data_IF_020044678683
#
_entry.id   IF_020044678683
#
_cell.length_a   1.000
_cell.length_b   1.000
_cell.length_c   1.000
_cell.angle_alpha   90.00
_cell.angle_beta   90.00
_cell.angle_gamma   90.00
#
_symmetry.space_group_name_H-M   'P 1'
#
loop_
_entity.id
_entity.type
_entity.pdbx_description
1 polymer ?
#
# COMPACT_ATOMS: atom_id res chain seq x y z
N UNK A 1 -55.30 18.74 3.71
CA UNK A 1 -54.72 18.60 2.33
C UNK A 1 -52.93 18.79 2.84
N UNK A 2 -52.51 17.82 3.10
CA UNK A 2 -50.77 18.11 3.20
C UNK A 2 -50.20 18.19 2.52
N UNK A 3 -49.50 19.21 1.43
CA UNK A 3 -48.43 18.98 0.21
C UNK A 3 -47.36 18.45 0.66
N UNK A 4 -46.99 17.29 0.22
CA UNK A 4 -46.06 16.95 0.39
C UNK A 4 -44.53 17.07 -0.69
N UNK A 5 -43.84 18.10 0.61
CA UNK A 5 -42.43 18.48 -0.52
C UNK A 5 -41.29 17.48 -1.11
N UNK A 6 -41.12 17.39 -2.46
CA UNK A 6 -40.80 16.95 -3.38
C UNK A 6 -39.23 16.58 -2.77
N UNK A 7 -39.01 15.20 -1.89
CA UNK A 7 -37.34 15.07 -1.64
C UNK A 7 -36.66 15.43 -3.29
N UNK A 8 -35.76 16.27 -2.67
CA UNK A 8 -34.67 16.69 -3.94
C UNK A 8 -33.05 15.28 -3.60
N UNK A 9 -33.53 15.15 -5.08
CA UNK A 9 -32.12 13.94 -5.37
C UNK A 9 -30.89 14.28 -4.64
N UNK A 10 -30.22 13.67 -3.78
CA UNK A 10 -28.95 14.06 -3.28
C UNK A 10 -28.32 14.41 -4.21
N UNK A 11 -27.61 14.91 -4.90
CA UNK A 11 -26.60 15.30 -6.05
C UNK A 11 -25.25 13.88 -5.20
N UNK A 12 -25.26 12.90 -6.34
CA UNK A 12 -24.49 12.14 -6.11
C UNK A 12 -22.60 12.80 -6.01
N UNK A 13 -22.44 12.29 -4.89
CA UNK A 13 -20.73 12.58 -4.85
C UNK A 13 -20.02 12.36 -5.27
N UNK A 14 -19.42 13.21 -6.09
CA UNK A 14 -18.80 13.19 -7.27
C UNK A 14 -16.61 12.70 -6.81
N UNK A 15 -16.27 11.66 -6.74
CA UNK A 15 -14.99 11.13 -5.68
C UNK A 15 -14.33 12.20 -6.87
N UNK A 16 -13.30 12.77 -5.85
CA UNK A 16 -11.94 13.72 -6.12
C UNK A 16 -11.07 12.80 -6.84
N UNK A 17 -10.16 13.23 -7.75
CA UNK A 17 -9.36 12.41 -8.23
C UNK A 17 -7.66 12.92 -7.47
N UNK A 18 -7.35 11.34 -7.17
CA UNK A 18 -6.95 11.01 -5.63
C UNK A 18 -5.35 10.32 -6.15
N UNK A 19 -4.11 10.94 -5.60
CA UNK A 19 -3.32 10.61 -5.81
C UNK A 19 -2.65 10.09 -4.28
N UNK A 20 -2.38 8.92 -4.07
CA UNK A 20 -1.78 8.31 -2.63
C UNK A 20 -0.24 8.07 -2.82
N UNK A 21 0.36 8.63 -1.70
CA UNK A 21 1.61 8.00 -1.30
C UNK A 21 1.62 6.95 -0.36
N UNK A 22 2.79 6.10 -0.88
CA UNK A 22 3.06 4.92 0.20
C UNK A 22 4.50 4.54 0.17
N UNK A 23 4.53 4.10 1.19
CA UNK A 23 5.73 3.41 1.70
C UNK A 23 6.15 2.43 2.60
N UNK A 24 6.67 1.62 1.82
CA UNK A 24 7.09 0.35 2.37
C UNK A 24 8.55 -0.14 3.35
N UNK A 25 8.27 0.69 4.77
CA UNK A 25 9.37 -0.02 5.59
C UNK A 25 9.87 -1.21 5.41
N UNK A 26 10.93 -1.10 5.65
CA UNK A 26 11.45 -2.60 5.46
C UNK A 26 13.67 -2.10 4.99
N UNK A 27 14.06 -2.82 6.17
CA UNK A 27 15.35 -2.96 5.90
C UNK A 27 15.89 -3.48 4.67
N UNK A 28 16.86 -3.01 4.03
CA UNK A 28 17.29 -3.45 2.62
C UNK A 28 17.70 -4.42 2.66
N UNK A 29 17.83 -5.37 3.17
CA UNK A 29 18.47 -6.70 3.24
C UNK A 29 17.46 -7.66 3.40
N UNK A 30 16.07 -7.50 3.58
CA UNK A 30 14.93 -8.25 3.45
C UNK A 30 14.09 -8.13 2.02
N UNK A 31 14.79 -7.04 1.19
CA UNK A 31 14.46 -7.50 -0.26
C UNK A 31 13.92 -8.95 -0.71
N UNK A 32 13.49 -8.71 -2.02
CA UNK A 32 12.99 -10.30 -2.53
C UNK A 32 14.52 -10.54 -3.35
N UNK A 33 15.39 -9.82 -3.96
CA UNK A 33 16.63 -10.14 -4.61
C UNK A 33 17.82 -10.47 -4.00
N UNK A 34 17.73 -10.07 -2.08
CA UNK A 34 18.82 -10.25 -1.22
C UNK A 34 17.70 -12.29 -0.57
N UNK A 35 16.57 -12.51 -1.54
CA UNK A 35 16.12 -13.87 -0.58
C UNK A 35 17.23 -15.04 -0.52
N UNK A 36 17.50 -15.73 0.09
CA UNK A 36 18.65 -16.74 0.06
C UNK A 36 20.03 -16.42 0.79
N UNK A 37 20.36 -15.11 0.39
CA UNK A 37 22.01 -14.39 0.82
C UNK A 37 21.84 -14.74 2.62
N UNK A 38 22.76 -15.42 2.79
CA UNK A 38 23.18 -15.03 4.49
C UNK A 38 23.94 -13.96 4.77
N UNK A 39 23.13 -12.89 5.29
CA UNK A 39 23.64 -11.33 5.67
C UNK A 39 23.95 -11.48 6.71
N UNK A 40 25.55 -10.67 7.15
CA UNK A 40 26.34 -11.06 8.51
C UNK A 40 24.75 -10.17 9.78
N UNK A 41 25.03 -10.66 10.80
CA UNK A 41 24.42 -9.65 11.82
C UNK A 41 24.72 -8.26 12.04
N UNK A 42 25.51 -8.18 11.77
CA UNK A 42 26.40 -6.64 12.05
C UNK A 42 25.75 -5.47 10.85
N UNK A 43 25.32 -6.45 9.44
CA UNK A 43 25.30 -5.82 8.42
C UNK A 43 23.79 -5.48 8.62
N UNK A 44 22.96 -6.44 9.25
CA UNK A 44 21.66 -6.34 9.29
C UNK A 44 21.45 -5.22 10.47
N UNK A 45 21.81 -5.00 11.55
CA UNK A 45 21.88 -3.78 12.34
C UNK A 45 22.28 -2.72 11.76
N UNK A 46 23.06 -2.45 10.53
CA UNK A 46 23.80 -1.40 9.73
C UNK A 46 22.48 -1.13 8.99
N UNK A 47 22.11 -1.95 8.26
CA UNK A 47 20.35 -1.86 7.93
C UNK A 47 19.29 -1.23 8.16
N UNK A 48 19.20 -1.60 9.41
CA UNK A 48 18.33 -1.51 10.47
C UNK A 48 18.26 0.34 10.61
N UNK A 49 19.64 0.50 11.49
CA UNK A 49 20.31 1.93 11.58
C UNK A 49 19.55 2.96 10.37
N UNK A 50 20.35 2.23 8.92
CA UNK A 50 20.12 2.99 8.03
C UNK A 50 19.05 3.38 7.56
N UNK A 51 17.55 2.73 7.66
CA UNK A 51 15.87 2.42 7.63
C UNK A 51 15.32 2.96 8.07
N UNK A 52 16.18 3.20 9.83
CA UNK A 52 15.20 4.64 10.82
C UNK A 52 15.32 5.79 10.31
N UNK A 53 17.05 6.24 10.27
CA UNK A 53 17.81 7.03 9.93
C UNK A 53 16.29 7.85 8.25
N UNK A 54 16.86 6.95 7.66
CA UNK A 54 16.13 7.50 6.15
C UNK A 54 14.16 7.70 6.38
N UNK A 55 14.14 6.88 6.93
CA UNK A 55 12.41 7.09 7.08
C UNK A 55 12.58 8.64 8.22
N UNK A 56 13.04 8.96 8.98
CA UNK A 56 13.46 9.75 9.45
C UNK A 56 13.15 11.14 9.08
N UNK A 57 14.29 11.08 8.41
CA UNK A 57 14.02 12.06 7.20
C UNK A 57 13.38 12.63 5.94
N UNK A 58 12.43 11.24 5.81
CA UNK A 58 11.50 11.02 5.09
C UNK A 58 10.10 11.66 5.77
N UNK A 59 9.96 11.86 7.19
CA UNK A 59 9.08 12.23 7.48
C UNK A 59 9.67 13.55 7.87
N UNK A 60 10.64 14.19 7.86
CA UNK A 60 10.98 15.44 7.96
C UNK A 60 10.32 16.37 7.32
N UNK A 61 10.53 15.38 5.60
CA UNK A 61 10.49 16.32 4.40
C UNK A 61 8.90 16.25 3.96
N UNK A 62 8.03 15.14 4.55
CA UNK A 62 6.79 15.06 4.21
C UNK A 62 6.03 16.28 5.13
N UNK A 63 6.49 16.24 6.78
CA UNK A 63 5.88 17.91 7.24
C UNK A 63 6.21 19.38 7.15
N UNK A 64 7.75 18.96 6.18
CA UNK A 64 7.93 20.31 5.59
C UNK A 64 6.98 20.72 4.31
N UNK A 65 6.43 20.03 3.48
CA UNK A 65 5.48 20.12 2.52
C UNK A 65 4.10 19.47 2.89
N UNK A 66 3.72 19.16 4.43
CA UNK A 66 2.49 19.03 4.94
C UNK A 66 1.51 17.98 4.02
N UNK A 67 2.67 17.43 3.57
CA UNK A 67 2.13 15.58 3.13
C UNK A 67 1.77 14.43 4.28
N UNK A 68 0.66 14.20 3.90
CA UNK A 68 0.14 12.90 4.87
C UNK A 68 0.75 11.71 3.75
N UNK A 69 1.04 10.61 4.55
CA UNK A 69 1.15 9.28 3.56
C UNK A 69 0.74 8.04 4.30
N UNK A 70 1.04 6.90 3.82
CA UNK A 70 0.41 5.48 4.18
C UNK A 70 1.74 4.55 4.46
N UNK A 71 2.20 4.21 5.14
CA UNK A 71 3.31 3.32 5.96
C UNK A 71 2.98 1.99 6.04
N UNK A 72 3.04 1.29 4.93
CA UNK A 72 3.13 -0.08 5.33
C UNK A 72 4.64 -0.62 6.16
N UNK A 73 4.49 -1.31 7.04
CA UNK A 73 5.82 -1.44 8.32
C UNK A 73 5.22 -3.24 8.31
N UNK A 74 6.95 -3.80 8.27
CA UNK A 74 6.89 -5.00 8.82
C UNK A 74 6.97 -5.19 10.48
N UNK A 75 6.27 -6.07 10.74
CA UNK A 75 6.17 -6.34 12.48
C UNK A 75 7.47 -6.23 13.05
N UNK A 76 8.19 -7.06 12.79
CA UNK A 76 9.73 -7.20 13.23
C UNK A 76 10.30 -5.57 13.63
N UNK A 77 9.90 -5.02 12.45
CA UNK A 77 10.49 -2.95 12.96
C UNK A 77 9.50 -2.50 13.64
N UNK A 78 8.53 -2.75 14.06
CA UNK A 78 7.35 -2.26 15.19
C UNK A 78 7.89 -2.91 16.78
N UNK A 79 8.50 -4.28 16.55
CA UNK A 79 9.17 -4.62 17.97
C UNK A 79 10.52 -3.63 18.35
N UNK A 80 11.10 -3.99 17.18
CA UNK A 80 13.13 -3.58 17.34
C UNK A 80 13.07 -1.87 17.74
N UNK A 81 11.77 -1.92 16.41
CA UNK A 81 11.97 0.33 16.81
C UNK A 81 10.53 0.82 17.00
N UNK A 82 9.63 0.81 18.48
CA UNK A 82 8.78 0.89 18.60
C UNK A 82 8.45 2.92 18.38
N UNK A 83 9.56 3.12 18.79
CA UNK A 83 9.35 4.76 18.60
C UNK A 83 9.31 5.38 17.05
N UNK A 84 9.63 4.49 16.37
CA UNK A 84 9.75 5.21 14.98
C UNK A 84 8.35 5.15 14.27
N UNK A 85 7.58 3.75 15.21
CA UNK A 85 6.32 3.45 14.35
C UNK A 85 5.20 4.68 15.22
N UNK A 86 5.67 4.78 16.44
CA UNK A 86 4.82 6.02 17.21
C UNK A 86 5.21 7.09 16.55
N UNK A 87 6.28 7.98 16.14
CA UNK A 87 6.83 8.79 15.59
C UNK A 87 5.87 9.13 14.42
N UNK A 88 5.78 7.79 13.20
CA UNK A 88 5.29 8.01 12.01
C UNK A 88 3.30 8.60 12.67
N UNK A 89 2.96 7.57 13.07
CA UNK A 89 1.58 7.94 13.73
C UNK A 89 1.28 9.33 14.72
N UNK A 90 2.05 10.21 15.45
CA UNK A 90 2.00 10.87 15.59
C UNK A 90 2.18 11.91 14.81
N UNK A 91 2.94 11.92 13.62
CA UNK A 91 2.76 12.81 12.54
C UNK A 91 1.44 13.15 11.78
N UNK A 92 0.88 12.06 12.21
CA UNK A 92 -0.57 11.99 11.18
C UNK A 92 -0.68 11.00 9.87
N UNK A 93 0.42 10.13 10.00
CA UNK A 93 0.36 9.42 8.76
C UNK A 93 -0.12 8.43 9.29
N UNK A 94 -0.46 7.41 8.31
CA UNK A 94 -1.59 6.18 8.09
C UNK A 94 -0.38 4.80 8.68
N UNK A 95 -0.59 4.25 9.01
CA UNK A 95 -0.19 2.62 9.39
C UNK A 95 -0.70 1.95 9.06
N UNK A 96 -0.21 0.59 8.10
CA UNK A 96 -0.22 0.02 7.89
C UNK A 96 0.31 -1.41 7.87
N UNK A 97 0.20 -2.69 7.87
CA UNK A 97 0.53 -4.06 7.95
C UNK A 97 1.57 -4.60 6.59
N UNK A 98 2.75 -5.20 6.88
CA UNK A 98 3.56 -5.59 5.69
C UNK A 98 4.13 -7.12 5.80
N UNK A 99 3.41 -8.13 6.85
CA UNK A 99 3.67 -8.88 7.29
C UNK A 99 4.25 -8.66 8.19
N UNK A 100 4.78 -10.03 9.27
CA UNK A 100 5.95 -9.60 10.23
C UNK A 100 7.42 -9.58 9.64
N UNK A 101 7.99 -10.78 9.14
CA UNK A 101 9.34 -10.85 8.70
C UNK A 101 9.70 -10.55 6.90
N UNK A 102 8.33 -9.74 6.73
CA UNK A 102 8.79 -9.58 5.05
C UNK A 102 8.58 -10.74 4.22
N UNK A 103 7.95 -11.95 5.04
CA UNK A 103 7.85 -12.81 4.10
C UNK A 103 6.50 -12.70 3.03
N UNK A 104 6.97 -13.28 1.92
CA UNK A 104 5.96 -13.98 0.85
C UNK A 104 5.12 -14.10 0.64
N UNK A 105 3.53 -14.53 0.78
CA UNK A 105 2.21 -14.69 0.86
C UNK A 105 2.47 -16.50 0.71
N UNK A 106 2.85 -16.40 -0.89
CA UNK A 106 2.99 -18.30 -1.21
C UNK A 106 3.83 -18.68 -0.29
N UNK A 107 4.82 -18.38 0.87
CA UNK A 107 5.64 -18.86 1.74
C UNK A 107 4.76 -19.44 3.13
N UNK A 108 3.15 -19.03 3.38
CA UNK A 108 2.39 -19.94 4.27
C UNK A 108 1.27 -20.62 3.65
N UNK A 109 0.56 -20.99 4.62
CA UNK A 109 -0.30 -21.81 4.52
C UNK A 109 -1.70 -20.49 5.12
N UNK A 110 -2.50 -20.64 5.38
CA UNK A 110 -3.78 -19.88 5.43
C UNK A 110 -3.70 -19.88 6.88
N UNK A 111 -3.62 -20.34 7.79
CA UNK A 111 -3.75 -20.39 9.08
C UNK A 111 -1.64 -19.81 9.40
N UNK A 112 -0.91 -20.51 9.00
CA UNK A 112 0.91 -19.17 9.13
C UNK A 112 0.40 -18.10 9.03
N UNK A 113 -0.35 -17.52 7.72
CA UNK A 113 -0.43 -16.17 7.02
C UNK A 113 -1.90 -15.44 8.57
N UNK A 114 -2.91 -15.95 8.73
CA UNK A 114 -3.49 -15.66 10.03
C UNK A 114 -2.67 -15.01 10.91
N UNK A 115 -1.68 -15.88 11.46
CA UNK A 115 -0.97 -15.75 12.41
C UNK A 115 -0.51 -14.54 12.42
N UNK A 116 0.98 -14.50 11.04
CA UNK A 116 1.75 -13.33 10.90
C UNK A 116 0.64 -11.83 10.91
N UNK A 117 -0.61 -12.45 10.17
CA UNK A 117 -1.19 -10.91 10.03
C UNK A 117 -1.91 -10.43 11.39
N UNK A 118 -2.17 -11.55 12.42
CA UNK A 118 -2.52 -10.61 13.95
C UNK A 118 -1.46 -10.31 14.86
N UNK A 119 -0.05 -11.29 14.63
CA UNK A 119 1.09 -10.61 15.66
C UNK A 119 1.65 -9.35 14.84
N UNK A 120 1.48 -9.00 13.56
CA UNK A 120 1.87 -8.10 12.98
C UNK A 120 0.87 -6.60 13.81
N UNK A 121 -0.65 -6.75 13.02
CA UNK A 121 -1.33 -5.77 13.57
C UNK A 121 -1.37 -5.76 14.61
N UNK A 122 -1.06 -6.43 15.67
CA UNK A 122 -0.94 -6.43 17.33
C UNK A 122 -0.11 -5.33 17.66
N UNK A 123 1.19 -5.61 17.04
CA UNK A 123 2.31 -4.16 17.33
C UNK A 123 2.38 -3.43 16.77
N UNK A 124 1.99 -3.68 15.79
CA UNK A 124 1.81 -2.04 15.14
C UNK A 124 0.92 -1.05 15.66
N UNK A 125 -0.18 -1.76 16.29
CA UNK A 125 -1.13 -0.84 16.69
C UNK A 125 -1.19 -0.76 18.15
N UNK A 126 -0.19 -1.59 18.77
CA UNK A 126 0.41 -0.70 20.07
C UNK A 126 1.42 -0.05 20.16
N UNK A 127 2.43 0.09 19.46
CA UNK A 127 3.33 0.73 19.36
C UNK A 127 2.70 2.02 18.73
N UNK A 128 1.97 1.91 17.64
CA UNK A 128 0.93 3.51 17.01
C UNK A 128 0.31 3.80 17.88
N UNK A 129 -0.63 3.27 18.90
CA UNK A 129 -1.87 4.06 19.75
C UNK A 129 -3.04 3.85 18.68
N UNK A 130 -3.15 3.58 17.22
CA UNK A 130 -4.33 3.87 16.49
C UNK A 130 -4.47 1.99 15.96
N UNK A 131 -5.90 2.28 15.12
CA UNK A 131 -5.86 1.03 14.63
C UNK A 131 -5.18 0.75 13.24
N UNK A 132 -4.81 -0.75 12.93
CA UNK A 132 -4.27 -0.76 11.19
C UNK A 132 -5.10 -1.13 10.30
N UNK A 133 -6.07 -0.10 9.22
CA UNK A 133 -6.65 -0.80 8.33
C UNK A 133 -6.46 -1.71 7.54
N UNK A 134 -5.31 -1.41 6.81
CA UNK A 134 -4.46 -1.62 5.65
C UNK A 134 -3.40 -2.64 5.80
N UNK A 135 -3.24 -3.20 4.51
CA UNK A 135 -2.53 -4.19 4.20
C UNK A 135 -1.43 -4.25 2.66
N UNK A 136 -0.11 -4.38 2.59
CA UNK A 136 0.49 -5.04 1.70
C UNK A 136 1.49 -5.98 1.21
N UNK A 137 0.99 -6.96 1.18
CA UNK A 137 1.57 -8.20 0.69
C UNK A 137 3.31 -7.58 0.68
N UNK A 138 4.20 -8.64 1.10
CA UNK A 138 5.59 -8.28 0.25
C UNK A 138 6.31 -8.42 -1.09
N UNK A 139 6.49 -7.87 -1.65
CA UNK A 139 6.74 -8.14 -3.20
C UNK A 139 5.54 -8.03 -4.18
N UNK A 140 4.46 -7.83 -3.46
CA UNK A 140 2.80 -7.64 -4.08
C UNK A 140 2.69 -9.44 -4.10
N UNK A 141 3.27 -9.81 -3.26
CA UNK A 141 2.68 -11.29 -3.69
C UNK A 141 1.51 -12.29 -3.37
N UNK A 142 0.50 -11.53 -3.39
CA UNK A 142 -1.28 -11.73 -4.06
C UNK A 142 -1.54 -11.88 -5.11
N UNK A 143 -1.10 -13.40 -5.78
CA UNK A 143 -1.29 -13.51 -7.13
C UNK A 143 -2.50 -15.06 -7.01
N UNK A 144 -3.04 -14.76 -8.42
CA UNK A 144 -3.93 -15.83 -8.53
C UNK A 144 -3.66 -16.62 -7.55
N UNK A 145 -2.62 -17.28 -7.63
CA UNK A 145 -2.00 -18.49 -6.98
C UNK A 145 -2.52 -18.42 -5.43
N UNK A 146 -1.92 -17.13 -4.77
CA UNK A 146 -2.65 -16.97 -3.21
C UNK A 146 -3.92 -16.27 -2.96
N UNK A 147 -4.41 -16.53 -3.93
CA UNK A 147 -5.89 -15.67 -3.50
C UNK A 147 -6.50 -15.91 -2.15
N UNK A 148 -6.22 -16.81 -1.99
CA UNK A 148 -6.69 -17.46 -0.61
C UNK A 148 -6.33 -16.60 0.52
N UNK A 149 -5.23 -15.77 0.40
CA UNK A 149 -4.63 -14.62 1.15
C UNK A 149 -6.06 -13.63 1.80
N UNK A 150 -6.98 -13.26 0.30
CA UNK A 150 -7.93 -12.37 0.55
C UNK A 150 -8.86 -12.96 1.55
N UNK A 151 -9.22 -13.68 1.51
CA UNK A 151 -10.09 -14.25 2.51
C UNK A 151 -9.91 -14.46 3.96
N UNK A 152 -8.22 -14.56 4.25
CA UNK A 152 -7.81 -14.36 5.08
C UNK A 152 -7.97 -13.08 6.06
N UNK A 153 -7.27 -12.26 5.04
CA UNK A 153 -7.04 -10.76 5.11
C UNK A 153 -8.65 -10.38 5.73
N UNK A 154 -9.83 -10.71 4.91
CA UNK A 154 -10.97 -10.04 5.15
C UNK A 154 -11.65 -11.07 6.81
N UNK A 155 -11.00 -12.13 7.05
CA UNK A 155 -11.40 -12.83 8.02
C UNK A 155 -10.86 -12.07 9.59
N UNK A 156 -9.43 -11.42 9.15
CA UNK A 156 -8.27 -10.74 10.09
C UNK A 156 -8.72 -9.33 10.27
N UNK A 157 -10.01 -9.01 9.73
CA UNK A 157 -10.61 -7.43 10.06
C UNK A 157 -9.60 -6.30 9.46
N UNK A 158 -8.87 -6.79 8.44
CA UNK A 158 -8.33 -5.59 7.43
C UNK A 158 -9.48 -4.95 6.54
N UNK A 159 -9.38 -3.77 6.54
CA UNK A 159 -10.61 -3.10 5.34
C UNK A 159 -9.90 -3.03 4.46
N UNK A 160 -8.98 -2.23 3.83
CA UNK A 160 -8.48 -2.49 2.03
C UNK A 160 -6.55 -3.44 1.97
N UNK A 161 -6.63 -3.91 1.29
CA UNK A 161 -5.53 -4.15 0.62
C UNK A 161 -4.64 -3.38 -0.48
N UNK A 162 -3.47 -3.49 -0.59
CA UNK A 162 -2.93 -2.80 -1.57
C UNK A 162 -1.88 -4.01 -2.12
N UNK A 163 -2.27 -4.87 -2.49
CA UNK A 163 -1.34 -6.17 -2.84
C UNK A 163 -1.06 -6.76 -4.50
N UNK A 164 -2.36 -6.02 -5.35
CA UNK A 164 -2.28 -7.14 -6.16
C UNK A 164 -1.96 -5.72 -7.23
N UNK A 165 -0.68 -6.12 -8.25
CA UNK A 165 -0.04 -5.22 -8.99
C UNK A 165 -1.01 -5.93 -10.57
N UNK A 166 -1.99 -4.89 -11.54
CA UNK A 166 -1.97 -5.19 -12.56
C UNK A 166 -1.28 -5.44 -13.90
N UNK A 167 0.12 -5.82 -13.82
CA UNK A 167 0.84 -6.32 -14.38
C UNK A 167 1.61 -7.25 -14.87
N UNK A 168 2.01 -7.65 -15.86
CA UNK A 168 3.16 -9.07 -16.45
C UNK A 168 4.24 -8.57 -15.86
N UNK A 169 4.71 -9.26 -14.45
CA UNK A 169 6.02 -9.45 -14.26
C UNK A 169 6.51 -10.70 -13.47
N UNK A 170 8.13 -11.33 -13.89
CA UNK A 170 8.32 -12.28 -13.47
C UNK A 170 8.15 -12.77 -11.89
N UNK A 171 7.80 -12.30 -10.30
CA UNK A 171 8.16 -12.36 -9.29
C UNK A 171 6.42 -12.50 -9.03
N UNK A 172 5.79 -11.02 -9.72
CA UNK A 172 4.15 -10.59 -8.86
C UNK A 172 2.95 -10.01 -10.29
N UNK A 173 1.94 -9.99 -9.70
CA UNK A 173 1.29 -9.52 -10.45
C UNK A 173 0.16 -10.07 -11.41
N UNK A 174 -0.93 -9.82 -11.68
CA UNK A 174 -2.38 -10.12 -12.47
C UNK A 174 -2.31 -8.94 -13.60
N UNK A 175 -2.10 -9.29 -14.79
CA UNK A 175 -2.27 -8.27 -16.26
C UNK A 175 -3.72 -8.05 -16.39
N UNK A 176 -4.42 -8.58 -15.67
CA UNK A 176 -5.98 -8.00 -16.21
C UNK A 176 -6.81 -8.01 -15.40
N UNK A 177 -6.02 -7.60 -14.19
CA UNK A 177 -6.74 -6.93 -12.49
C UNK A 177 -7.39 -5.73 -13.11
N UNK A 178 -8.17 -5.08 -12.64
CA UNK A 178 -8.61 -3.31 -12.73
C UNK A 178 -7.13 -2.53 -12.40
N UNK A 179 -6.95 -1.30 -13.02
CA UNK A 179 -5.82 -0.12 -12.66
C UNK A 179 -6.61 0.46 -11.82
N UNK A 180 -7.72 0.97 -11.70
CA UNK A 180 -8.65 1.02 -10.63
C UNK A 180 -8.38 0.77 -9.02
N UNK A 181 -8.74 1.65 -8.43
CA UNK A 181 -9.44 0.54 -7.12
C UNK A 181 -11.04 -0.44 -6.98
N UNK A 182 -10.97 -1.28 -7.00
CA UNK A 182 -12.02 -2.31 -6.94
C UNK A 182 -12.09 -3.55 -6.01
N UNK A 183 -13.07 -4.20 -6.10
CA UNK A 183 -13.62 -4.93 -5.14
C UNK A 183 -12.72 -6.40 -5.77
N UNK A 184 -11.62 -7.10 -4.45
CA UNK A 184 -11.05 -8.39 -5.00
C UNK A 184 -11.75 -8.89 -4.42
N UNK A 185 -12.05 -10.64 -4.77
CA UNK A 185 -12.99 -11.31 -4.55
C UNK A 185 -11.64 -12.74 -4.32
N UNK A 186 -11.72 -13.51 -3.01
CA UNK A 186 -10.74 -14.72 -2.76
C UNK A 186 -11.78 -15.74 -3.22
N UNK A 187 -11.02 -17.12 -3.63
CA UNK A 187 -11.68 -18.21 -3.76
C UNK A 187 -12.78 -18.63 -2.40
N UNK A 188 -12.50 -18.54 -1.11
CA UNK A 188 -13.57 -18.54 -0.49
C UNK A 188 -14.46 -18.01 -0.51
N UNK A 189 -14.56 -16.85 -1.00
CA UNK A 189 -15.58 -15.47 -1.23
C UNK A 189 -15.31 -14.48 -0.69
N UNK A 190 -14.69 -14.41 0.64
CA UNK A 190 -13.94 -13.32 1.32
C UNK A 190 -13.67 -11.85 0.56
N UNK A 191 -14.09 -10.65 0.58
CA UNK A 191 -13.84 -9.70 -0.13
C UNK A 191 -13.33 -8.74 0.29
N UNK A 192 -12.17 -7.90 -0.25
CA UNK A 192 -11.11 -6.98 -0.14
C UNK A 192 -11.20 -6.05 -0.78
N UNK A 193 -11.60 -4.55 -0.40
CA UNK A 193 -10.96 -3.54 -1.16
C UNK A 193 -9.64 -3.27 -1.84
N UNK A 194 -9.35 -3.28 -2.96
CA UNK A 194 -7.86 -3.11 -3.59
C UNK A 194 -7.84 -1.76 -3.98
N UNK A 195 -6.40 -1.60 -3.56
CA UNK A 195 -5.40 -0.27 -4.27
C UNK A 195 -4.47 -0.56 -4.80
N UNK A 196 -4.69 -0.57 -6.22
CA UNK A 196 -3.72 -0.94 -7.13
C UNK A 196 -2.42 -0.08 -7.31
N UNK A 197 -1.34 -0.18 -7.17
CA UNK A 197 -0.65 0.43 -7.64
C UNK A 197 -0.73 0.91 -9.28
N UNK A 198 0.14 2.60 -9.62
CA UNK A 198 0.15 3.08 -10.51
C UNK A 198 0.83 2.06 -11.88
N UNK A 199 0.02 2.18 -12.72
CA UNK A 199 0.89 1.42 -14.30
C UNK A 199 0.46 2.17 -15.23
N UNK A 200 1.39 2.36 -15.93
CA UNK A 200 1.31 2.98 -17.59
C UNK A 200 1.01 2.23 -19.11
N UNK A 201 -0.47 2.43 -18.99
CA UNK A 201 -0.86 1.59 -20.25
C UNK A 201 -0.35 1.94 -21.57
N UNK A 202 0.49 1.48 -22.16
CA UNK A 202 0.96 1.30 -23.51
C UNK A 202 0.86 0.31 -24.65
N UNK A 203 0.56 0.24 -25.57
CA UNK A 203 0.04 -0.66 -26.46
C UNK A 203 -0.54 -1.86 -25.78
N UNK A 204 -1.76 -1.66 -25.20
CA UNK A 204 -2.73 -2.90 -23.95
C UNK A 204 -1.89 -3.74 -23.19
N UNK A 205 -0.58 -2.96 -22.66
CA UNK A 205 -0.15 -3.42 -21.86
C UNK A 205 0.10 -2.58 -20.32
N UNK A 206 -0.02 -3.11 -19.23
CA UNK A 206 0.40 -2.01 -18.21
C UNK A 206 2.10 -2.06 -17.81
N UNK A 207 2.78 -1.14 -17.89
CA UNK A 207 4.12 -1.34 -17.53
C UNK A 207 4.04 -0.45 -15.74
N UNK A 208 4.76 -1.37 -15.14
CA UNK A 208 4.66 -1.07 -13.73
C UNK A 208 5.85 -0.06 -13.32
N UNK A 209 4.90 1.31 -13.23
CA UNK A 209 6.01 2.13 -13.01
C UNK A 209 5.58 2.84 -11.54
N UNK A 210 4.59 2.67 -10.73
CA UNK A 210 4.16 3.42 -9.58
C UNK A 210 5.18 3.39 -8.43
N UNK A 211 6.83 2.83 -8.53
CA UNK A 211 7.58 2.98 -7.29
C UNK A 211 8.44 2.03 -7.66
N UNK A 212 9.79 1.54 -6.56
CA UNK A 212 10.67 0.57 -6.77
C UNK A 212 11.68 1.09 -7.64
N UNK A 213 12.24 -0.18 -8.07
CA UNK A 213 13.04 -0.40 -9.47
C UNK A 213 12.73 0.45 -10.81
N UNK A 214 11.54 0.92 -10.82
CA UNK A 214 11.02 1.20 -12.29
C UNK A 214 11.16 3.14 -12.40
N UNK A 215 10.98 3.55 -10.86
CA UNK A 215 10.53 4.87 -10.66
C UNK A 215 12.11 5.65 -10.56
N UNK A 216 12.92 4.08 -9.95
CA UNK A 216 14.52 4.65 -9.97
C UNK A 216 15.21 4.74 -11.44
N UNK A 217 14.74 3.72 -12.25
CA UNK A 217 15.28 3.72 -13.71
C UNK A 217 14.42 4.80 -14.90
N UNK A 218 13.65 5.07 -14.44
CA UNK A 218 12.45 5.90 -15.53
C UNK A 218 13.14 7.24 -15.39
N UNK A 219 13.04 8.11 -15.83
CA UNK A 219 12.80 9.65 -15.65
C UNK A 219 11.37 10.17 -15.58
N UNK A 220 11.32 11.22 -14.54
CA UNK A 220 10.54 11.47 -13.46
C UNK A 220 9.28 12.15 -14.17
N UNK A 221 9.17 12.34 -15.94
CA UNK A 221 8.43 12.71 -16.20
C UNK A 221 6.89 11.44 -16.79
N UNK A 222 7.89 10.43 -16.80
CA UNK A 222 6.72 8.78 -17.39
C UNK A 222 6.42 8.92 -15.96
N UNK A 223 6.61 9.16 -14.33
CA UNK A 223 5.46 8.66 -13.46
C UNK A 223 4.83 9.71 -13.37
N UNK A 224 5.00 10.78 -13.80
CA UNK A 224 4.19 12.11 -14.01
C UNK A 224 3.34 11.93 -14.68
N UNK A 225 3.38 11.36 -15.75
CA UNK A 225 2.41 10.92 -17.14
C UNK A 225 1.26 10.05 -16.50
N UNK A 226 2.12 8.82 -16.24
CA UNK A 226 1.65 7.49 -15.53
C UNK A 226 0.49 8.12 -14.31
N UNK A 227 0.33 9.33 -13.61
CA UNK A 227 -0.60 9.41 -12.80
C UNK A 227 -1.67 10.15 -13.83
N UNK A 228 -1.14 11.27 -14.68
CA UNK A 228 -2.19 11.83 -15.42
C UNK A 228 -3.18 10.78 -15.85
N UNK A 229 -2.57 9.78 -16.66
CA UNK A 229 -3.00 8.67 -17.56
C UNK A 229 -4.36 7.92 -16.76
N UNK A 230 -3.77 7.41 -15.72
CA UNK A 230 -4.57 6.92 -14.30
C UNK A 230 -5.71 7.66 -13.85
N UNK A 231 -5.58 9.14 -13.93
CA UNK A 231 -6.36 9.89 -13.06
C UNK A 231 -7.80 10.17 -14.56
N UNK A 232 -7.19 10.35 -15.85
CA UNK A 232 -7.45 11.23 -16.81
C UNK A 232 -8.55 9.31 -17.52
N UNK A 233 -7.97 8.48 -16.96
CA UNK A 233 -8.57 7.24 -17.61
C UNK A 233 -8.89 6.02 -16.77
N UNK A 234 -8.73 5.84 -15.85
CA UNK A 234 -9.68 5.21 -14.31
C UNK A 234 -10.99 5.51 -13.90
N UNK A 235 -12.18 4.99 -13.28
CA UNK A 235 -12.83 4.97 -12.52
C UNK A 235 -12.96 4.07 -11.50
N UNK A 236 -13.17 4.38 -10.11
CA UNK A 236 -12.53 5.59 -9.36
C UNK A 236 -11.10 6.22 -9.61
N UNK A 237 -10.99 7.57 -10.18
CA UNK A 237 -9.49 8.10 -10.73
C UNK A 237 -8.81 8.16 -9.55
N UNK A 238 -8.18 6.63 -9.54
CA UNK A 238 -7.00 6.74 -8.31
C UNK A 238 -5.82 6.33 -8.93
N UNK A 239 -4.32 7.09 -7.93
CA UNK A 239 -2.98 6.28 -8.65
C UNK A 239 -2.39 6.57 -7.16
N UNK A 240 -1.74 5.14 -7.13
CA UNK A 240 -0.76 5.12 -5.86
C UNK A 240 0.69 4.66 -5.92
N UNK A 241 1.62 5.50 -5.66
CA UNK A 241 2.78 5.44 -5.69
C UNK A 241 3.38 4.52 -4.72
N UNK A 242 4.47 3.71 -4.65
CA UNK A 242 4.94 3.44 -3.78
C UNK A 242 6.62 3.34 -3.27
N UNK A 243 6.83 3.39 -2.11
CA UNK A 243 8.33 3.49 -2.44
C UNK A 243 8.89 2.59 -1.42
N UNK A 244 10.68 2.43 -0.74
CA UNK A 244 11.42 1.79 -0.10
C UNK A 244 12.08 2.84 1.05
N UNK A 245 12.08 2.89 2.33
CA UNK A 245 13.14 4.39 2.74
C UNK A 245 14.41 4.17 2.14
N UNK A 246 15.12 2.28 1.70
CA UNK A 246 16.43 2.15 1.64
C UNK A 246 17.00 2.75 -0.28
N UNK A 247 15.61 3.09 -1.24
CA UNK A 247 15.46 3.67 -2.32
C UNK A 247 16.06 5.09 -1.84
N UNK A 248 16.01 5.55 -0.71
CA UNK A 248 16.57 7.38 -0.76
C UNK A 248 17.72 7.21 0.05
N UNK A 249 18.50 5.83 0.30
CA UNK A 249 19.76 5.91 0.63
C UNK A 249 21.22 5.50 -0.23
N UNK A 250 21.58 6.66 -0.65
CA UNK A 250 22.80 6.50 -1.87
C UNK A 250 24.13 5.53 -1.22
N UNK A 251 24.42 5.65 -0.02
CA UNK A 251 24.96 5.66 0.82
C UNK A 251 25.35 4.19 1.41
N UNK A 252 24.07 3.63 1.42
CA UNK A 252 23.62 2.30 1.99
C UNK A 252 25.08 0.94 1.38
N UNK A 253 25.37 0.40 2.52
CA UNK A 253 26.10 -1.10 2.06
C UNK A 253 25.30 -2.00 0.73
N UNK A 254 26.39 -2.16 -0.14
CA UNK A 254 25.06 -3.27 -0.99
C UNK A 254 25.69 -4.98 -0.98
N UNK A 255 24.66 -5.06 -1.11
CA UNK A 255 24.42 -6.63 -0.93
C UNK A 255 25.16 -7.44 -1.80
N UNK A 256 25.31 -8.81 -1.55
CA UNK A 256 26.40 -9.04 -2.96
C UNK A 256 25.56 -10.41 -3.61
N UNK A 257 24.85 -9.36 -4.77
CA UNK A 257 23.74 -9.79 -5.49
C UNK A 257 24.29 -9.97 -7.04
N UNK A 258 23.58 -11.00 -7.43
CA UNK A 258 23.94 -11.30 -9.01
C UNK A 258 23.99 -9.77 -10.32
N UNK A 259 24.38 -9.71 -11.18
CA UNK A 259 24.72 -8.83 -12.14
C UNK A 259 23.70 -7.99 -11.97
N UNK A 260 22.53 -8.84 -12.49
CA UNK A 260 21.24 -7.96 -13.08
C UNK A 260 20.52 -8.02 -11.85
N UNK A 261 20.42 -8.86 -10.82
CA UNK A 261 19.64 -8.55 -9.33
C UNK A 261 20.28 -6.56 -9.17
N UNK A 262 21.44 -7.06 -8.77
CA UNK A 262 22.24 -5.86 -8.60
C UNK A 262 22.42 -4.55 -8.86
N UNK A 263 22.21 -4.53 -10.61
CA UNK A 263 21.45 -3.22 -11.76
C UNK A 263 20.78 -2.96 -11.08
N UNK A 264 19.46 -3.98 -10.90
CA UNK A 264 17.66 -3.27 -10.89
C UNK A 264 17.78 -2.68 -9.55
N UNK A 265 18.62 -3.28 -8.47
CA UNK A 265 18.78 -2.90 -6.92
C UNK A 265 19.22 -1.55 -6.80
N UNK A 266 19.93 -0.94 -7.70
CA UNK A 266 20.83 0.20 -7.05
C UNK A 266 20.64 1.16 -8.69
N UNK A 267 20.49 0.94 -9.47
CA UNK A 267 19.89 1.87 -10.59
C UNK A 267 19.17 2.80 -10.19
N UNK A 268 19.56 4.80 -10.51
CA UNK A 268 18.92 5.50 -9.93
C UNK A 268 18.96 5.98 -8.35
N UNK A 269 19.25 5.10 -7.49
CA UNK A 269 19.32 5.76 -6.64
C UNK A 269 19.48 7.06 -5.82
N UNK A 270 20.95 7.76 -6.43
CA UNK A 270 21.50 8.80 -5.85
C UNK A 270 20.57 9.91 -6.58
N UNK A 271 19.19 9.79 -7.34
CA UNK A 271 18.74 10.60 -7.90
C UNK A 271 17.13 10.42 -7.38
N UNK A 272 16.56 9.48 -6.71
CA UNK A 272 15.57 9.11 -6.26
C UNK A 272 15.32 9.91 -5.27
N UNK A 273 15.88 10.49 -4.61
CA UNK A 273 15.05 11.78 -3.51
C UNK A 273 14.69 12.75 -4.39
N UNK A 274 15.51 13.53 -5.32
CA UNK A 274 15.84 14.39 -6.05
C UNK A 274 14.25 14.63 -6.74
N UNK A 275 13.96 13.08 -7.34
CA UNK A 275 12.66 12.88 -7.72
C UNK A 275 11.45 13.07 -6.99
N UNK A 276 11.90 12.35 -5.81
CA UNK A 276 10.31 12.39 -4.58
C UNK A 276 10.24 14.09 -3.95
N UNK A 277 11.23 14.61 -4.36
CA UNK A 277 10.87 16.09 -3.87
C UNK A 277 10.40 16.89 -4.70
N UNK A 278 10.87 16.81 -5.84
CA UNK A 278 9.68 17.07 -7.39
C UNK A 278 7.98 16.48 -7.16
N UNK A 279 7.92 15.89 -6.89
CA UNK A 279 6.65 15.17 -7.20
C UNK A 279 5.89 15.85 -5.45
N UNK A 280 6.55 15.90 -4.81
CA UNK A 280 6.48 16.35 -3.39
C UNK A 280 5.38 18.11 -3.27
N UNK A 281 6.79 18.27 -4.60
CA UNK A 281 6.12 20.04 -5.06
C UNK A 281 5.11 19.82 -6.38
N UNK A 282 4.77 18.87 -6.51
CA UNK A 282 3.92 18.89 -7.55
C UNK A 282 2.82 18.49 -7.79
N UNK A 283 2.85 17.49 -6.60
CA UNK A 283 1.39 17.11 -6.43
C UNK A 283 0.67 16.61 -5.06
N UNK A 284 -0.53 16.55 -4.93
CA UNK A 284 -0.99 16.73 -3.96
C UNK A 284 -1.30 15.22 -3.42
N UNK A 285 -0.96 14.75 -2.40
CA UNK A 285 -0.51 13.33 -2.28
C UNK A 285 -1.83 12.65 -0.54
N UNK A 286 -2.59 12.22 -0.50
CA UNK A 286 -3.56 11.54 0.51
C UNK A 286 -3.04 10.42 0.79
N UNK A 287 -3.18 9.92 2.38
CA UNK A 287 -3.03 8.73 2.78
C UNK A 287 -4.23 7.51 1.90
N UNK A 288 -3.83 6.34 2.13
CA UNK A 288 -4.82 5.15 1.74
C UNK A 288 -6.41 5.17 2.34
N UNK A 289 -6.29 5.22 3.89
CA UNK A 289 -7.42 5.48 4.38
C UNK A 289 -8.94 6.17 3.99
N UNK A 290 -8.10 7.86 3.80
CA UNK A 290 -8.79 8.74 3.40
C UNK A 290 -9.46 8.16 2.33
N UNK A 291 -9.08 8.03 1.22
CA UNK A 291 -9.16 7.41 0.18
C UNK A 291 -10.38 6.51 0.40
N UNK A 292 -10.26 5.80 1.14
CA UNK A 292 -10.68 4.39 1.17
C UNK A 292 -12.23 4.95 1.98
N UNK A 293 -12.09 5.73 2.76
CA UNK A 293 -13.13 6.58 3.42
C UNK A 293 -14.11 7.37 2.14
N UNK A 294 -13.79 7.34 1.14
CA UNK A 294 -14.22 8.56 0.49
C UNK A 294 -14.40 7.03 -0.60
N UNK A 295 -14.39 6.18 -1.04
CA UNK A 295 -14.56 5.17 -1.82
C UNK A 295 -15.76 4.50 -1.31
N UNK A 296 -15.96 4.15 0.17
CA UNK A 296 -17.05 3.79 0.90
C UNK A 296 -18.10 4.47 0.36
N UNK A 297 -17.88 5.97 0.36
CA UNK A 297 -19.23 6.67 0.43
C UNK A 297 -19.29 6.96 -1.30
N UNK A 298 -19.17 6.12 -1.88
CA UNK A 298 -19.27 6.20 -3.19
C UNK A 298 -20.80 5.68 -3.61
N UNK A 299 -21.75 6.47 -4.06
CA UNK A 299 -23.16 5.89 -4.11
C UNK A 299 -22.95 4.87 -5.61
N UNK A 300 -22.18 4.36 -6.02
CA UNK A 300 -21.74 3.41 -7.35
C UNK A 300 -21.19 2.06 -7.17
N UNK A 301 -21.19 1.16 -7.52
CA UNK A 301 -20.64 -0.27 -7.17
C UNK A 301 -19.18 -0.52 -7.93
N UNK A 302 -18.03 -0.64 -7.14
CA UNK A 302 -16.69 -0.69 -7.33
C UNK A 302 -16.72 -1.86 -8.63
N UNK A 303 -15.55 -2.24 -9.41
CA UNK A 303 -15.77 -3.04 -10.05
C UNK A 303 -15.05 -4.52 -9.43
N UNK A 304 -15.58 -5.40 -9.79
CA UNK A 304 -15.59 -6.72 -8.62
C UNK A 304 -14.53 -7.77 -9.74
N UNK A 305 -13.35 -8.42 -8.66
CA UNK A 305 -12.59 -8.80 -9.71
C UNK A 305 -12.33 -10.31 -8.95
N UNK A 306 -12.38 -11.51 -9.20
CA UNK A 306 -12.20 -12.64 -8.34
C UNK A 306 -11.24 -13.24 -9.19
N UNK A 307 -10.29 -13.49 -7.99
CA UNK A 307 -8.90 -14.47 -8.32
C UNK A 307 -9.67 -16.37 -7.86
N UNK A 308 -10.91 -16.67 -7.44
CA UNK A 308 -10.95 -17.76 -7.54
C UNK A 308 -10.87 -18.38 -9.38
N UNK A 309 -11.38 -19.56 -9.65
CA UNK A 309 -11.75 -20.39 -11.16
C UNK A 309 -12.94 -19.49 -11.07
N UNK A 310 -12.81 -18.89 -12.00
CA UNK A 310 -14.07 -18.50 -13.07
C UNK A 310 -14.45 -17.23 -12.93
N UNK A 311 -13.99 -16.30 -14.09
CA UNK A 311 -14.19 -14.96 -14.10
C UNK A 311 -15.84 -14.76 -14.66
N UNK A 312 -16.57 -14.22 -13.48
CA UNK A 312 -17.94 -13.49 -13.63
C UNK A 312 -17.43 -12.14 -12.80
N UNK A 313 -16.99 -11.03 -13.88
CA UNK A 313 -17.84 -9.84 -13.74
C UNK A 313 -19.24 -9.36 -13.55
N UNK A 314 -19.30 -9.39 -11.96
CA UNK A 314 -20.76 -9.10 -11.30
C UNK A 314 -20.61 -8.00 -10.52
N UNK A 315 -21.51 -6.93 -10.62
CA UNK A 315 -22.05 -5.63 -10.36
C UNK A 315 -22.24 -5.74 -8.99
N UNK A 316 -21.72 -5.43 -7.37
CA UNK A 316 -22.53 -5.04 -6.73
C UNK A 316 -22.16 -4.61 -5.68
N UNK A 317 -23.45 -4.14 -4.74
CA UNK A 317 -23.17 -3.42 -3.66
C UNK A 317 -22.56 -3.89 -2.74
N UNK A 318 -21.52 -2.98 -1.83
CA UNK A 318 -20.93 -3.71 -0.88
C UNK A 318 -21.70 -3.07 0.25
N UNK A 319 -22.35 -4.24 0.77
CA UNK A 319 -23.16 -4.40 2.56
C UNK A 319 -22.41 -4.23 3.20
N UNK A 320 -22.54 -2.91 3.96
CA UNK A 320 -21.75 -2.91 5.42
C UNK A 320 -22.31 -3.81 6.43
N UNK A 321 -21.80 -4.88 6.67
CA UNK A 321 -22.04 -5.49 7.92
C UNK A 321 -22.30 -4.34 8.97
N UNK A 322 -22.59 -4.28 9.66
CA UNK A 322 -22.61 -2.76 11.14
C UNK A 322 -21.61 -3.99 11.93
N UNK A 323 -20.13 -2.75 12.33
CA UNK A 323 -19.97 -2.88 13.81
C UNK A 323 -20.69 -0.98 14.31
N UNK A 324 -21.36 -1.02 14.80
CA UNK A 324 -21.81 0.47 15.49
C UNK A 324 -20.91 0.51 16.72
N UNK A 325 -19.77 1.23 16.29
CA UNK A 325 -18.97 1.70 17.37
C UNK A 325 -19.74 3.25 17.90
N UNK A 326 -20.06 3.04 18.89
CA UNK A 326 -21.06 4.49 19.89
C UNK A 326 -19.41 5.44 19.79
N UNK A 327 -19.72 6.48 19.98
CA UNK A 327 -18.52 7.35 20.29
C UNK A 327 -18.74 7.61 21.72
N UNK A 328 -17.53 7.29 22.35
CA UNK A 328 -17.11 7.84 23.63
C UNK A 328 -17.36 9.32 23.69
N UNK A 329 -17.59 10.02 24.89
CA UNK A 329 -17.94 11.24 25.14
C UNK A 329 -16.76 11.37 25.96
N UNK A 330 -15.73 12.31 26.15
CA UNK A 330 -15.03 12.77 27.12
C UNK A 330 -15.44 13.12 28.23
N UNK A 331 -14.80 12.72 29.33
CA UNK A 331 -15.44 12.67 30.84
C UNK A 331 -14.51 13.97 31.14
N UNK A 332 -15.54 15.05 31.42
CA UNK A 332 -14.77 16.07 32.24
C UNK A 332 -14.12 15.92 33.65
N UNK A 333 -13.50 15.98 33.89
CA UNK A 333 -12.60 16.03 35.28
C UNK A 333 -12.75 16.95 36.38
N UNK A 334 -13.02 17.31 37.98
CA UNK A 334 -13.24 17.91 38.80
C UNK A 334 -12.21 18.84 38.74
#
# INVERSE_FOLDING_TARGET
>A
MARTEPVQPHAAAVFTPSVILSFDVEEHHRIEAAAGLSVPASMQTEYASRMETVTRRLLDRLACTGTLATFYIVGEIARSHPRLVADIAEAGHEIGGHSWDHRRVHRFDARGFAEDLRITKDALEQDAGCQVFGFRAPTFSITRETGWALDVLAESGYVYDSSIYPVRHDRYGIPDAPRSPFVAVGPGGGSMLELPPVTYRMMRQNLPVGGGGYFRLFPLWVTQRSIQQMIATTAPPVAMLYFHPWEFDAGQPRLPLKRISRFRTYVGVKKCYDKLESLLNTQIFRRAIDVVAELHDLNGPLPRFSLGEGVHVVSARITSSGASARPVSPARSP
#
